data_IF_438218738612
#
_entry.id   IF_438218738612
#
_cell.length_a   1.000
_cell.length_b   1.000
_cell.length_c   1.000
_cell.angle_alpha   90.00
_cell.angle_beta   90.00
_cell.angle_gamma   90.00
#
_symmetry.space_group_name_H-M   'P 1'
#
loop_
_entity.id
_entity.type
_entity.pdbx_description
1 polymer ?
#
# COMPACT_ATOMS: atom_id res chain seq x y z
N UNK A 1 -3.67 -24.38 33.91
CA UNK A 1 -2.96 -23.51 33.06
C UNK A 1 -3.98 -22.24 33.71
N UNK A 2 -2.77 -21.19 34.64
CA UNK A 2 -3.11 -19.96 35.56
C UNK A 2 -3.78 -19.01 34.36
N UNK A 3 -4.94 -18.36 34.98
CA UNK A 3 -5.70 -17.42 34.57
C UNK A 3 -4.98 -16.44 33.42
N UNK A 4 -4.17 -15.87 34.14
CA UNK A 4 -3.05 -14.66 34.27
C UNK A 4 -2.48 -14.96 32.92
N UNK A 5 -2.05 -16.39 32.42
CA UNK A 5 -1.17 -16.97 31.40
C UNK A 5 -2.06 -16.50 30.28
N UNK A 6 -3.50 -17.29 30.16
CA UNK A 6 -3.95 -17.70 29.67
C UNK A 6 -4.83 -15.70 28.58
N UNK A 7 -4.97 -14.73 29.68
CA UNK A 7 -5.15 -13.95 29.62
C UNK A 7 -3.99 -13.01 28.34
N UNK A 8 -2.95 -13.46 29.42
CA UNK A 8 -1.48 -12.93 28.74
C UNK A 8 -1.71 -13.34 27.04
N UNK A 9 -1.67 -14.50 26.78
CA UNK A 9 -1.52 -14.93 25.81
C UNK A 9 -2.59 -14.82 24.79
N UNK A 10 -3.79 -14.43 25.43
CA UNK A 10 -5.09 -13.97 24.22
C UNK A 10 -4.59 -12.34 23.92
N UNK A 11 -3.98 -11.63 25.03
CA UNK A 11 -3.64 -10.31 24.46
C UNK A 11 -2.58 -9.90 23.30
N UNK A 12 -1.40 -10.99 23.54
CA UNK A 12 -0.35 -11.14 22.37
C UNK A 12 -1.06 -11.24 21.48
N UNK A 13 -2.25 -12.47 21.15
CA UNK A 13 -2.28 -12.51 20.12
C UNK A 13 -3.35 -11.86 19.08
N UNK A 14 -3.96 -11.05 19.63
CA UNK A 14 -4.80 -9.61 19.90
C UNK A 14 -4.13 -8.70 19.29
N UNK A 15 -3.19 -8.32 19.84
CA UNK A 15 -2.30 -7.54 19.22
C UNK A 15 -1.16 -7.57 17.98
N UNK A 16 -1.21 -8.77 17.90
CA UNK A 16 -0.37 -9.17 16.35
C UNK A 16 -1.41 -9.60 15.07
N UNK A 17 -2.98 -9.30 15.20
CA UNK A 17 -3.59 -8.94 14.40
C UNK A 17 -4.39 -7.44 14.36
N UNK A 18 -4.25 -6.73 15.24
CA UNK A 18 -4.96 -5.21 15.46
C UNK A 18 -3.29 -4.35 14.71
N UNK A 19 -2.90 -4.82 14.40
CA UNK A 19 -0.63 -4.03 13.99
C UNK A 19 -1.08 -4.05 12.26
N UNK A 20 -1.85 -4.82 11.75
CA UNK A 20 -2.16 -4.69 10.47
C UNK A 20 -2.65 -3.62 9.35
N UNK A 21 -3.07 -2.20 10.20
CA UNK A 21 -3.02 -1.44 9.18
C UNK A 21 -2.34 -1.49 8.12
N UNK A 22 -2.00 -2.36 7.40
CA UNK A 22 -0.68 -2.97 6.61
C UNK A 22 -1.00 -1.50 5.63
N UNK A 23 0.31 -0.57 5.30
CA UNK A 23 0.12 0.48 4.75
C UNK A 23 0.24 -0.41 3.66
N UNK A 24 -0.76 -0.67 2.59
CA UNK A 24 -0.87 -1.19 1.65
C UNK A 24 -0.60 -0.12 0.28
N UNK A 25 0.52 -0.28 -0.67
CA UNK A 25 0.94 0.76 -1.28
C UNK A 25 -0.24 0.26 -2.36
N UNK A 26 -0.15 1.99 -2.89
CA UNK A 26 -1.42 1.71 -3.95
C UNK A 26 -0.64 1.73 -5.01
N UNK A 27 -1.51 1.16 -5.83
CA UNK A 27 -0.26 0.32 -7.33
C UNK A 27 -1.41 0.91 -8.48
N UNK A 28 -0.66 2.01 -9.22
CA UNK A 28 -1.82 1.40 -11.01
C UNK A 28 -1.46 0.36 -11.37
N UNK A 29 -2.76 -0.79 -12.00
CA UNK A 29 -2.84 -1.69 -12.50
C UNK A 29 -2.68 -1.21 -13.67
N UNK A 30 -2.74 -0.60 -14.67
CA UNK A 30 -2.72 0.02 -16.15
C UNK A 30 -2.67 1.33 -16.12
N UNK A 31 -1.49 1.70 -17.22
CA UNK A 31 -1.22 3.49 -17.83
C UNK A 31 -2.40 3.45 -19.11
N UNK A 32 -2.04 4.80 -19.23
CA UNK A 32 -2.87 5.65 -20.58
C UNK A 32 -1.54 5.49 -21.23
N UNK A 33 -1.87 5.24 -22.17
CA UNK A 33 -0.76 5.17 -23.52
C UNK A 33 -1.01 6.99 -23.97
N UNK A 34 -1.78 7.63 -23.99
CA UNK A 34 -2.11 8.65 -24.79
C UNK A 34 -3.13 9.36 -23.73
N UNK A 35 -2.58 10.51 -23.57
CA UNK A 35 -2.42 11.48 -22.53
C UNK A 35 -2.67 12.68 -23.50
N UNK A 36 -3.95 13.67 -23.00
CA UNK A 36 -4.28 14.63 -23.79
C UNK A 36 -2.87 15.48 -23.53
N UNK A 37 -2.21 16.88 -24.35
CA UNK A 37 -1.07 17.38 -23.43
C UNK A 37 -2.02 18.61 -23.06
N UNK A 38 -3.15 19.01 -23.05
CA UNK A 38 -3.92 19.88 -22.07
C UNK A 38 -3.81 19.44 -20.96
N UNK A 39 -3.87 18.19 -20.42
CA UNK A 39 -4.27 17.64 -19.68
C UNK A 39 -2.37 17.60 -18.37
N UNK A 40 -1.69 17.53 -19.72
CA UNK A 40 -0.27 16.94 -19.10
C UNK A 40 0.15 18.39 -18.65
N UNK A 41 -0.15 19.38 -18.83
CA UNK A 41 0.24 20.80 -18.72
C UNK A 41 -0.66 21.26 -17.68
N UNK A 42 -1.56 20.60 -17.21
CA UNK A 42 -2.21 20.97 -15.69
C UNK A 42 -1.12 19.99 -14.62
N UNK A 43 -0.70 19.48 -15.00
CA UNK A 43 0.43 18.14 -13.97
C UNK A 43 0.95 19.22 -12.68
N UNK A 44 1.06 19.12 -11.64
CA UNK A 44 1.97 20.19 -10.59
C UNK A 44 2.96 19.00 -10.09
N UNK A 45 2.75 18.00 -10.34
CA UNK A 45 3.09 16.38 -9.19
C UNK A 45 3.62 15.19 -10.20
N UNK A 46 4.08 14.43 -10.04
CA UNK A 46 4.24 13.37 -10.27
C UNK A 46 5.07 12.32 -9.66
N UNK A 47 4.84 10.84 -9.61
CA UNK A 47 5.94 9.77 -9.14
C UNK A 47 5.59 8.72 -9.11
N UNK A 48 6.73 8.00 -9.33
CA UNK A 48 7.26 7.10 -10.53
C UNK A 48 7.18 5.47 -9.77
N UNK A 49 6.08 4.81 -10.16
CA UNK A 49 6.08 3.77 -9.47
C UNK A 49 6.87 2.91 -11.08
N UNK A 50 7.44 2.10 -9.87
CA UNK A 50 8.61 1.06 -10.29
C UNK A 50 8.48 -0.22 -10.15
N UNK A 51 8.27 -1.26 -11.29
CA UNK A 51 8.40 -2.98 -11.25
C UNK A 51 8.76 -3.66 -10.21
N UNK A 52 9.95 -2.86 -9.56
CA UNK A 52 10.87 -3.20 -9.08
C UNK A 52 10.55 -3.34 -7.43
N UNK A 53 9.50 -2.36 -7.00
CA UNK A 53 8.88 -2.27 -5.68
C UNK A 53 8.07 -3.37 -5.39
N UNK A 54 7.20 -2.78 -4.81
CA UNK A 54 5.45 -3.05 -4.51
C UNK A 54 4.62 -3.84 -5.46
N UNK A 55 4.67 -2.63 -6.74
CA UNK A 55 3.99 -3.03 -7.74
C UNK A 55 4.26 -3.74 -8.95
N UNK A 56 3.84 -4.61 -9.92
CA UNK A 56 4.04 -5.41 -10.86
C UNK A 56 4.55 -4.90 -12.33
N UNK A 57 4.28 -3.35 -12.55
CA UNK A 57 4.12 -2.59 -13.05
C UNK A 57 4.82 -1.48 -13.08
N UNK A 58 5.62 -0.72 -14.42
CA UNK A 58 6.08 0.50 -14.09
C UNK A 58 4.62 1.85 -14.70
N UNK A 59 5.05 2.64 -13.89
CA UNK A 59 3.59 3.94 -14.30
C UNK A 59 4.56 4.84 -13.97
N UNK A 60 3.75 6.34 -14.26
CA UNK A 60 3.77 7.71 -13.93
C UNK A 60 2.18 7.86 -13.15
N UNK A 61 2.47 8.40 -11.68
CA UNK A 61 1.21 8.78 -10.94
C UNK A 61 1.07 10.48 -10.87
#
# INVERSE_FOLDING_TARGET
MDLRVAALILIFLCASVVGTEGNIPTCCLRVSKKINQSVLAKVEKFQIQRKTGPCDINALV
#
